data_IF_489413618419
#
_entry.id   IF_489413618419
#
_cell.length_a   1.000
_cell.length_b   1.000
_cell.length_c   1.000
_cell.angle_alpha   90.00
_cell.angle_beta   90.00
_cell.angle_gamma   90.00
#
_symmetry.space_group_name_H-M   'P 1'
#
loop_
_entity.id
_entity.type
_entity.pdbx_description
1 polymer ?
#
# COMPACT_ATOMS: atom_id res chain seq x y z
N UNK A 1 13.23 30.07 9.77
CA UNK A 1 11.99 30.00 9.25
C UNK A 1 11.53 29.49 7.81
N UNK A 2 12.10 30.08 7.12
CA UNK A 2 12.17 30.16 5.70
C UNK A 2 12.30 28.48 5.23
N UNK A 3 13.61 27.94 5.94
CA UNK A 3 14.28 27.05 5.51
C UNK A 3 13.17 25.60 5.84
N UNK A 4 12.55 25.35 7.11
CA UNK A 4 11.77 24.59 7.55
C UNK A 4 10.37 24.61 7.28
N UNK A 5 9.62 25.67 6.39
CA UNK A 5 8.31 25.43 5.88
C UNK A 5 8.68 25.00 4.14
N UNK A 6 9.89 25.27 3.90
CA UNK A 6 10.48 24.18 2.44
C UNK A 6 10.71 22.97 2.79
N UNK A 7 11.33 22.74 3.30
CA UNK A 7 12.06 21.21 4.31
C UNK A 7 10.34 20.47 3.94
N UNK A 8 9.24 21.02 4.53
CA UNK A 8 8.25 20.74 4.64
C UNK A 8 7.10 20.59 3.65
N UNK A 9 7.39 21.10 2.72
CA UNK A 9 7.06 21.64 1.10
C UNK A 9 7.14 20.51 0.70
N UNK A 10 8.88 20.26 0.82
CA UNK A 10 9.12 18.94 -0.43
C UNK A 10 8.76 17.76 0.43
N UNK A 11 8.76 17.98 1.45
CA UNK A 11 8.50 16.69 2.68
C UNK A 11 7.07 15.76 1.62
N UNK A 12 6.24 16.75 1.66
CA UNK A 12 4.82 16.68 1.56
C UNK A 12 4.71 16.44 0.02
N UNK A 13 5.19 16.96 -0.95
CA UNK A 13 5.68 16.96 -2.59
C UNK A 13 5.78 15.16 -2.81
N UNK A 14 7.17 14.75 -2.21
CA UNK A 14 7.72 14.00 -1.96
C UNK A 14 6.46 12.54 -1.49
N UNK A 15 6.03 12.74 -0.42
CA UNK A 15 4.79 11.47 0.00
C UNK A 15 3.65 11.63 -0.95
N UNK A 16 3.55 12.72 -1.20
CA UNK A 16 1.94 12.30 -2.27
C UNK A 16 2.45 12.00 -3.69
N UNK A 17 3.76 12.22 -4.73
CA UNK A 17 4.18 11.72 -5.48
C UNK A 17 4.30 10.24 -5.13
N UNK A 18 4.92 9.83 -3.98
CA UNK A 18 5.17 7.95 -3.69
C UNK A 18 3.86 7.76 -3.39
N UNK A 19 3.05 8.57 -2.90
CA UNK A 19 1.46 7.72 -2.49
C UNK A 19 0.90 7.88 -3.81
N UNK A 20 0.83 8.13 -4.78
CA UNK A 20 0.39 8.21 -5.96
C UNK A 20 1.07 7.03 -6.94
N UNK A 21 2.41 6.64 -6.64
CA UNK A 21 2.97 5.60 -7.40
C UNK A 21 3.18 4.79 -7.06
N UNK A 22 2.70 4.64 -5.10
CA UNK A 22 2.01 2.83 -5.08
C UNK A 22 0.72 2.70 -5.12
N UNK A 23 -0.15 3.64 -5.56
CA UNK A 23 -1.20 3.61 -5.44
C UNK A 23 -1.79 3.13 -7.22
N UNK A 24 -1.41 3.29 -7.59
CA UNK A 24 -0.49 3.19 -8.96
C UNK A 24 -0.19 1.11 -9.17
N UNK A 25 0.46 1.21 -8.58
CA UNK A 25 1.72 -0.01 -8.57
C UNK A 25 0.48 -1.01 -7.80
N UNK A 26 -0.26 -0.90 -6.47
CA UNK A 26 -1.13 -1.61 -6.21
C UNK A 26 -2.33 -2.14 -6.72
N UNK A 27 -2.89 -1.08 -7.63
CA UNK A 27 -4.07 -1.45 -8.85
C UNK A 27 -3.79 -2.32 -9.78
N UNK A 28 -2.32 -2.27 -10.48
CA UNK A 28 -2.32 -2.98 -11.36
C UNK A 28 -1.39 -5.16 -10.46
N UNK A 29 -1.38 -4.57 -9.24
CA UNK A 29 -0.88 -5.97 -8.54
C UNK A 29 -2.36 -6.59 -8.08
N UNK A 30 -3.49 -5.60 -8.22
CA UNK A 30 -4.94 -6.38 -7.66
C UNK A 30 -5.51 -7.13 -9.26
N UNK A 31 -5.29 -6.31 -9.99
CA UNK A 31 -5.54 -6.68 -11.74
C UNK A 31 -5.27 -8.07 -11.81
N UNK A 32 -3.54 -8.31 -11.80
CA UNK A 32 -2.81 -9.34 -11.84
C UNK A 32 -3.60 -10.56 -11.12
N UNK A 33 -3.54 -10.21 -9.62
CA UNK A 33 -4.01 -10.91 -8.55
C UNK A 33 -5.22 -11.52 -8.86
N UNK A 34 -6.33 -10.85 -9.68
CA UNK A 34 -8.05 -11.15 -9.62
C UNK A 34 -7.61 -11.83 -11.14
N UNK A 35 -6.90 -11.78 -12.07
CA UNK A 35 -6.83 -12.18 -13.18
C UNK A 35 -6.26 -13.63 -13.20
N UNK A 36 -5.09 -13.84 -11.73
CA UNK A 36 -5.05 -15.34 -11.92
C UNK A 36 -5.89 -15.64 -10.88
N UNK A 37 -6.70 -15.36 -9.74
CA UNK A 37 -7.35 -16.21 -9.42
C UNK A 37 -8.78 -16.51 -10.03
N UNK A 38 -9.25 -15.78 -10.95
CA UNK A 38 -11.11 -15.86 -11.56
C UNK A 38 -10.77 -15.91 -12.82
N UNK A 39 -9.38 -15.81 -13.62
CA UNK A 39 -9.52 -16.05 -15.57
C UNK A 39 -9.69 -14.77 -16.01
N UNK A 40 -10.63 -13.80 -15.03
CA UNK A 40 -11.13 -12.68 -16.17
C UNK A 40 -10.96 -11.29 -14.94
N UNK A 41 -11.04 -10.41 -15.80
CA UNK A 41 -10.50 -8.69 -15.52
C UNK A 41 -11.89 -8.76 -13.88
N UNK A 42 -11.25 -7.84 -13.33
CA UNK A 42 -12.06 -7.47 -12.27
C UNK A 42 -13.13 -6.68 -12.68
N UNK A 43 -14.60 -7.16 -11.93
CA UNK A 43 -15.83 -6.17 -12.75
C UNK A 43 -15.57 -5.02 -11.99
N UNK A 44 -15.94 -3.86 -13.12
CA UNK A 44 -15.85 -2.79 -12.96
C UNK A 44 -17.00 -2.27 -12.28
N UNK A 45 -16.85 -0.95 -11.47
CA UNK A 45 -17.97 -0.33 -11.53
C UNK A 45 -19.28 -0.38 -11.94
N UNK A 46 -18.90 -0.09 -13.62
CA UNK A 46 -19.70 0.20 -14.99
C UNK A 46 -20.39 -0.72 -15.06
N UNK A 47 -19.97 -2.17 -14.56
CA UNK A 47 -20.58 -3.10 -15.05
C UNK A 47 -22.02 -3.30 -14.72
N UNK A 48 -22.82 -3.67 -15.58
CA UNK A 48 -24.43 -4.10 -14.60
C UNK A 48 -23.93 -5.23 -13.32
N UNK A 49 -24.63 -4.70 -12.58
CA UNK A 49 -24.55 -5.51 -11.04
C UNK A 49 -25.27 -6.61 -11.15
N UNK A 50 -26.33 -6.87 -12.38
CA UNK A 50 -27.12 -8.26 -12.01
C UNK A 50 -25.98 -9.40 -12.76
N UNK A 51 -24.92 -8.96 -13.31
CA UNK A 51 -23.39 -10.10 -13.31
C UNK A 51 -22.33 -10.36 -12.16
N UNK A 52 -22.89 -9.39 -11.13
CA UNK A 52 -21.70 -9.63 -9.91
C UNK A 52 -22.44 -11.20 -8.65
N UNK A 53 -21.67 -12.03 -8.82
CA UNK A 53 -22.12 -12.91 -8.02
C UNK A 53 -21.90 -12.41 -6.65
N UNK A 54 -22.82 -12.56 -5.76
CA UNK A 54 -22.35 -12.19 -4.18
C UNK A 54 -21.42 -13.11 -3.10
N UNK A 55 -21.09 -14.33 -4.09
CA UNK A 55 -20.45 -15.09 -3.36
C UNK A 55 -19.48 -14.99 -3.79
N UNK A 56 -18.77 -14.55 -5.23
CA UNK A 56 -17.51 -13.76 -5.65
C UNK A 56 -17.02 -12.61 -4.80
N UNK A 57 -17.92 -11.92 -4.63
CA UNK A 57 -18.05 -10.62 -3.66
C UNK A 57 -17.51 -10.81 -2.54
N UNK A 58 -18.11 -11.45 -1.86
CA UNK A 58 -17.33 -12.74 -0.09
C UNK A 58 -15.83 -12.87 -0.43
N UNK A 59 -15.15 -13.86 -1.65
CA UNK A 59 -14.07 -14.47 -1.41
C UNK A 59 -13.13 -13.32 -1.75
N UNK A 60 -13.75 -11.93 -2.66
CA UNK A 60 -12.60 -11.23 -3.13
C UNK A 60 -12.50 -10.05 -2.06
N UNK A 61 -13.54 -9.85 -0.97
CA UNK A 61 -13.10 -8.98 0.01
C UNK A 61 -12.55 -10.11 1.01
N UNK A 62 -12.18 -11.12 1.49
CA UNK A 62 -11.72 -11.62 2.14
C UNK A 62 -10.16 -12.26 1.91
N UNK A 63 -10.00 -12.33 0.44
CA UNK A 63 -8.82 -11.99 -0.31
C UNK A 63 -7.94 -11.33 0.21
N UNK A 64 -8.91 -9.77 0.11
CA UNK A 64 -8.37 -7.93 0.44
C UNK A 64 -8.32 -7.96 1.89
N UNK A 65 -9.33 -8.27 2.42
CA UNK A 65 -8.97 -7.84 4.12
C UNK A 65 -7.74 -8.96 4.63
N UNK A 66 -7.29 -10.51 3.96
CA UNK A 66 -6.43 -11.09 4.52
C UNK A 66 -4.76 -10.39 4.14
N UNK A 67 -5.22 -9.54 2.66
CA UNK A 67 -3.80 -9.27 2.15
C UNK A 67 -3.64 -7.67 3.05
N UNK A 68 -4.66 -6.98 3.28
CA UNK A 68 -4.67 -5.66 4.18
C UNK A 68 -3.83 -6.05 5.32
N UNK A 69 -4.68 -7.23 5.89
CA UNK A 69 -3.98 -7.49 7.35
C UNK A 69 -2.25 -7.94 7.41
N UNK A 70 -1.91 -8.74 6.32
CA UNK A 70 -0.40 -8.88 6.08
C UNK A 70 0.18 -7.89 5.76
N UNK A 71 -0.36 -6.63 4.61
CA UNK A 71 0.66 -5.46 4.60
C UNK A 71 0.48 -4.94 6.20
N UNK A 72 -0.50 -4.97 7.11
CA UNK A 72 -0.14 -4.12 8.24
C UNK A 72 0.77 -4.55 9.00
N UNK A 73 1.23 -6.13 8.97
CA UNK A 73 2.03 -6.63 9.87
C UNK A 73 3.19 -6.44 9.34
N UNK A 74 3.70 -6.71 7.89
CA UNK A 74 4.87 -6.45 7.12
C UNK A 74 5.06 -4.75 7.68
N UNK A 75 4.33 -3.61 7.04
CA UNK A 75 4.70 -2.69 7.55
C UNK A 75 5.29 -2.16 9.24
N UNK A 76 4.34 -2.97 10.33
CA UNK A 76 4.69 -2.53 11.86
C UNK A 76 6.28 -3.37 11.65
N UNK A 77 6.40 -4.47 10.96
CA UNK A 77 7.57 -5.39 11.63
C UNK A 77 8.74 -4.71 10.73
N UNK A 78 8.49 -3.90 9.73
CA UNK A 78 9.33 -2.72 8.84
C UNK A 78 9.92 -1.68 8.99
N UNK A 79 8.70 -1.34 9.86
CA UNK A 79 9.26 -0.14 10.79
C UNK A 79 9.88 0.13 11.68
N UNK A 80 9.56 -0.93 12.50
CA UNK A 80 10.05 -1.55 14.00
C UNK A 80 11.48 -1.73 13.87
N UNK A 81 11.86 -2.37 12.26
CA UNK A 81 13.21 -2.97 11.75
C UNK A 81 14.69 -1.46 11.71
N UNK A 82 13.92 -0.86 11.00
CA UNK A 82 13.79 0.88 10.18
C UNK A 82 14.19 1.47 11.38
N UNK A 83 13.79 1.91 12.58
CA UNK A 83 13.45 2.56 13.35
C UNK A 83 14.84 2.16 14.36
N UNK A 84 15.09 0.78 14.57
CA UNK A 84 15.60 0.12 15.64
C UNK A 84 17.43 0.58 14.82
N UNK A 85 17.23 0.34 13.27
CA UNK A 85 18.76 0.65 12.83
C UNK A 85 19.26 1.78 12.94
N UNK A 86 18.22 2.80 12.65
CA UNK A 86 18.39 4.44 12.76
C UNK A 86 18.72 4.63 14.12
N UNK A 87 17.84 4.31 15.21
CA UNK A 87 18.52 4.22 16.89
C UNK A 87 20.16 3.44 16.99
N UNK A 88 19.70 2.75 16.52
CA UNK A 88 21.53 1.98 16.57
C UNK A 88 22.17 2.83 15.76
N UNK A 89 22.25 3.62 14.92
CA UNK A 89 23.48 4.50 14.32
C UNK A 89 23.61 5.62 14.84
N UNK A 90 22.57 6.22 15.77
CA UNK A 90 22.18 7.37 16.12
C UNK A 90 23.18 7.04 17.96
N UNK A 91 23.00 5.72 18.37
CA UNK A 91 24.13 5.54 19.94
C UNK A 91 25.35 5.48 19.72
N UNK A 92 25.78 5.35 18.20
CA UNK A 92 27.64 5.43 18.42
C UNK A 92 28.18 6.82 18.22
N UNK A 93 28.46 7.05 19.42
CA UNK A 93 29.39 8.05 19.67
C UNK A 93 30.36 8.04 18.48
N UNK A 94 30.04 9.36 17.66
CA UNK A 94 30.95 10.00 16.48
C UNK A 94 32.44 10.08 17.59
N UNK A 95 33.58 8.82 17.46
CA UNK A 95 34.44 8.81 17.91
C UNK A 95 35.71 9.05 17.04
#
# INVERSE_FOLDING_TARGET
MADEETQSTLAKITGLVVAGAVAWLAGKAVDAAWKAAVGHKPPKPEDDADDIRLGEVVAASAITAGAVALARVFATRGTKKFVQRVDRNRRLPHA
#
